data_IF_344800342063
#
_entry.id   IF_344800342063
#
_cell.length_a   1.000
_cell.length_b   1.000
_cell.length_c   1.000
_cell.angle_alpha   90.00
_cell.angle_beta   90.00
_cell.angle_gamma   90.00
#
_symmetry.space_group_name_H-M   'P 1'
#
loop_
_entity.id
_entity.type
_entity.pdbx_description
1 polymer ?
#
# COMPACT_ATOMS: atom_id res chain seq x y z
N UNK A 1 3.64 72.99 14.87
CA UNK A 1 2.58 72.61 14.13
C UNK A 1 3.28 71.80 12.74
N UNK A 2 3.54 70.25 13.53
CA UNK A 2 3.90 69.82 12.46
C UNK A 2 2.50 67.96 12.19
N UNK A 3 2.00 68.28 10.93
CA UNK A 3 1.09 67.53 10.71
C UNK A 3 1.70 66.05 10.00
N UNK A 4 1.53 65.34 10.90
CA UNK A 4 2.65 64.03 11.00
C UNK A 4 1.17 63.04 10.17
N UNK A 5 1.19 62.78 8.61
CA UNK A 5 0.32 62.03 8.02
C UNK A 5 0.79 60.28 7.85
N UNK A 6 0.27 59.69 8.55
CA UNK A 6 0.04 58.25 8.42
C UNK A 6 -0.18 58.14 7.46
N UNK A 7 0.64 57.60 6.23
CA UNK A 7 0.39 56.58 5.07
C UNK A 7 0.04 55.23 5.60
N UNK A 8 -1.55 55.01 5.78
CA UNK A 8 -1.66 53.75 5.59
C UNK A 8 -0.91 52.63 4.59
N UNK A 9 -0.66 51.63 4.78
CA UNK A 9 0.11 50.24 3.57
C UNK A 9 -0.86 49.86 3.66
N UNK A 10 -1.18 49.47 2.22
CA UNK A 10 -2.15 48.62 1.76
C UNK A 10 -2.02 47.01 2.24
N UNK A 11 -2.48 46.52 3.15
CA UNK A 11 -3.02 44.72 3.67
C UNK A 11 -2.99 44.23 2.84
N UNK A 12 -1.28 43.57 2.37
CA UNK A 12 -1.43 42.37 1.34
C UNK A 12 -2.13 41.03 2.02
N UNK A 13 -3.50 40.73 1.40
CA UNK A 13 -4.06 39.94 1.49
C UNK A 13 -3.60 38.78 1.09
N UNK A 14 -2.79 37.65 1.63
CA UNK A 14 -2.26 36.61 1.13
C UNK A 14 -3.57 35.75 0.19
N UNK A 15 -3.02 35.31 -0.74
CA UNK A 15 -3.93 34.26 -1.42
C UNK A 15 -4.41 33.42 -0.71
N UNK A 16 -6.05 33.50 -0.61
CA UNK A 16 -6.83 32.47 -0.19
C UNK A 16 -6.92 31.24 -0.27
N UNK A 17 -6.41 30.60 0.64
CA UNK A 17 -6.60 28.88 0.79
C UNK A 17 -7.64 28.72 -0.42
N UNK A 18 -6.58 28.01 -1.46
CA UNK A 18 -7.74 27.40 -2.52
C UNK A 18 -8.05 26.12 -2.33
N UNK A 19 -9.61 25.80 -3.02
CA UNK A 19 -10.58 24.29 -1.84
C UNK A 19 -9.76 23.12 -2.12
N UNK A 20 -8.81 23.27 -2.45
CA UNK A 20 -7.85 21.91 -2.05
C UNK A 20 -6.30 22.42 -0.87
N UNK A 21 -6.60 22.88 -0.32
CA UNK A 21 -5.88 23.33 0.74
C UNK A 21 -6.01 22.69 2.08
N UNK A 22 -7.19 22.30 2.69
CA UNK A 22 -7.28 21.62 3.36
C UNK A 22 -6.84 20.34 3.14
N UNK A 23 -7.12 19.76 2.16
CA UNK A 23 -6.42 18.40 1.71
C UNK A 23 -5.32 18.29 1.63
N UNK A 24 -4.11 19.23 0.98
CA UNK A 24 -2.64 19.19 1.35
C UNK A 24 -2.29 19.35 2.70
N UNK A 25 -3.14 19.69 3.63
CA UNK A 25 -2.48 20.27 4.99
C UNK A 25 -2.91 19.00 5.67
N UNK A 26 -3.98 18.18 5.57
CA UNK A 26 -4.31 16.93 5.92
C UNK A 26 -3.41 15.87 5.50
N UNK A 27 -3.32 16.14 4.43
CA UNK A 27 -2.19 14.63 3.73
C UNK A 27 -0.68 15.21 4.45
N UNK A 28 -0.11 16.56 4.47
CA UNK A 28 1.02 17.11 4.77
C UNK A 28 1.39 16.43 6.52
N UNK A 29 -0.20 16.79 7.25
CA UNK A 29 -0.81 16.21 8.61
C UNK A 29 -0.19 14.83 9.05
N UNK A 30 -0.80 13.69 7.97
CA UNK A 30 -0.51 12.69 8.18
C UNK A 30 1.05 12.00 7.41
N UNK A 31 1.62 12.64 6.77
CA UNK A 31 3.24 12.68 6.38
C UNK A 31 3.95 12.59 7.44
N UNK A 32 3.69 14.05 8.30
CA UNK A 32 4.51 14.29 9.44
C UNK A 32 4.51 12.90 10.37
N UNK A 33 3.22 12.70 10.74
CA UNK A 33 3.17 11.82 12.00
C UNK A 33 3.78 10.17 11.46
N UNK A 34 4.24 9.48 10.23
CA UNK A 34 4.95 8.62 9.68
C UNK A 34 6.42 9.13 9.85
N UNK A 35 6.27 10.00 9.88
CA UNK A 35 8.13 9.98 9.93
C UNK A 35 8.77 9.83 11.43
N UNK A 36 10.11 9.10 11.40
CA UNK A 36 10.77 9.23 12.83
C UNK A 36 11.29 10.64 12.78
N UNK A 37 11.96 10.90 13.98
CA UNK A 37 12.32 12.39 14.46
C UNK A 37 13.58 12.51 14.04
N UNK A 38 14.34 11.49 13.03
CA UNK A 38 15.69 11.65 12.20
C UNK A 38 15.15 11.76 10.45
N UNK A 39 13.93 11.98 10.14
CA UNK A 39 13.32 12.19 8.89
C UNK A 39 12.89 11.43 7.92
N UNK A 40 13.41 10.23 8.75
CA UNK A 40 12.85 8.78 7.50
C UNK A 40 11.54 8.76 7.91
N UNK A 41 11.03 8.15 6.66
CA UNK A 41 9.71 7.59 6.78
C UNK A 41 9.65 6.11 7.63
N UNK A 42 8.90 5.72 8.21
CA UNK A 42 8.76 5.05 9.72
C UNK A 42 7.44 3.97 8.71
N UNK A 43 8.08 2.77 7.60
CA UNK A 43 7.68 2.06 6.64
C UNK A 43 6.27 1.06 7.53
N UNK A 44 7.04 0.66 8.73
CA UNK A 44 6.04 0.30 9.46
C UNK A 44 4.90 0.63 10.19
N UNK A 45 4.96 2.38 10.40
CA UNK A 45 3.75 2.93 10.58
C UNK A 45 2.87 3.23 9.35
N UNK A 46 3.63 3.78 8.28
CA UNK A 46 2.76 3.28 6.45
C UNK A 46 2.14 2.76 6.79
N UNK A 47 2.56 1.44 6.88
CA UNK A 47 1.55 -0.26 7.07
C UNK A 47 0.37 -0.13 7.88
N UNK A 48 0.51 1.17 8.38
CA UNK A 48 -0.61 0.73 10.01
C UNK A 48 0.20 0.38 11.11
N UNK A 49 1.20 -0.10 10.90
CA UNK A 49 1.83 -0.80 12.22
C UNK A 49 1.96 -2.07 11.81
N UNK A 50 2.41 -2.59 12.76
CA UNK A 50 1.88 -4.26 13.55
C UNK A 50 0.16 -5.12 13.28
N UNK A 51 -0.60 -3.93 13.47
CA UNK A 51 -1.93 -4.17 13.59
C UNK A 51 -2.67 -4.04 12.25
N UNK A 52 -2.27 -3.05 11.29
CA UNK A 52 -2.60 -3.06 9.63
C UNK A 52 -2.19 -3.96 8.83
N UNK A 53 -0.87 -5.09 9.17
CA UNK A 53 -0.50 -6.27 8.90
C UNK A 53 -0.53 -7.19 9.28
N UNK A 54 -1.23 -7.18 10.85
CA UNK A 54 -2.33 -8.18 11.30
C UNK A 54 -3.89 -8.56 10.54
N UNK A 55 -4.54 -7.42 10.84
CA UNK A 55 -5.42 -6.66 9.73
C UNK A 55 -5.58 -7.61 8.48
N UNK A 56 -4.42 -7.25 7.80
CA UNK A 56 -4.28 -7.41 6.18
C UNK A 56 -3.93 -9.65 5.89
N UNK A 57 -3.07 -10.11 6.89
CA UNK A 57 -2.85 -10.92 6.83
C UNK A 57 -4.03 -12.11 7.80
N UNK A 58 -4.35 -11.86 8.81
CA UNK A 58 -5.12 -12.90 9.78
C UNK A 58 -6.65 -13.26 9.11
N UNK A 59 -7.79 -12.20 8.09
CA UNK A 59 -8.32 -13.38 7.97
C UNK A 59 -8.47 -14.03 6.44
N UNK A 60 -7.18 -14.26 5.55
CA UNK A 60 -6.55 -15.09 4.90
C UNK A 60 -5.96 -15.91 5.66
N UNK A 61 -5.15 -16.04 6.91
CA UNK A 61 -4.61 -17.51 7.21
C UNK A 61 -5.70 -18.25 8.22
N UNK A 62 -6.86 -17.28 8.64
CA UNK A 62 -7.71 -18.13 9.48
C UNK A 62 -8.78 -18.69 8.22
N UNK A 63 -9.03 -18.36 7.32
CA UNK A 63 -9.50 -19.33 6.12
C UNK A 63 -8.46 -20.47 5.74
N UNK A 64 -7.23 -20.22 5.32
CA UNK A 64 -6.18 -20.95 4.80
C UNK A 64 -6.48 -22.21 6.33
N UNK A 65 -6.24 -22.18 7.42
CA UNK A 65 -6.05 -23.04 8.48
C UNK A 65 -7.21 -23.92 9.15
N UNK A 66 -8.56 -23.05 8.61
CA UNK A 66 -10.20 -23.53 8.82
C UNK A 66 -10.60 -24.04 8.01
N UNK A 67 -10.22 -24.28 6.21
CA UNK A 67 -9.94 -24.86 5.24
C UNK A 67 -9.06 -26.49 5.16
N UNK A 68 -8.02 -26.02 5.41
CA UNK A 68 -7.18 -27.08 5.61
C UNK A 68 -7.40 -28.09 6.52
N UNK A 69 -7.93 -28.34 7.86
CA UNK A 69 -9.01 -28.47 9.08
C UNK A 69 -10.01 -29.53 8.82
N UNK A 70 -10.70 -28.22 8.60
CA UNK A 70 -12.47 -29.08 7.95
C UNK A 70 -12.52 -29.42 6.50
N UNK A 71 -11.59 -29.16 5.38
CA UNK A 71 -12.29 -29.17 4.17
C UNK A 71 -13.69 -28.27 3.38
N UNK A 72 -13.83 -27.76 4.71
CA UNK A 72 -15.11 -27.18 3.99
C UNK A 72 -15.49 -25.96 3.98
N UNK A 73 -15.74 -25.24 2.69
CA UNK A 73 -15.07 -24.04 2.30
C UNK A 73 -16.81 -22.78 3.50
N UNK A 74 -17.64 -23.61 3.84
CA UNK A 74 -18.26 -22.57 4.37
C UNK A 74 -17.96 -22.21 5.30
N UNK A 75 -17.33 -23.33 6.45
CA UNK A 75 -16.42 -22.81 7.61
C UNK A 75 -15.24 -21.89 7.61
N UNK A 76 -14.65 -22.25 6.16
CA UNK A 76 -13.65 -21.39 6.21
C UNK A 76 -13.81 -19.93 5.80
N UNK A 77 -15.08 -19.77 5.04
CA UNK A 77 -15.27 -18.67 4.55
C UNK A 77 -15.88 -17.54 5.70
N UNK A 78 -16.60 -18.82 6.70
CA UNK A 78 -17.35 -18.06 7.83
C UNK A 78 -16.14 -17.39 8.41
N UNK A 79 -15.08 -18.31 9.26
CA UNK A 79 -14.13 -17.63 10.07
C UNK A 79 -13.46 -16.25 9.30
N UNK A 80 -12.72 -16.34 8.19
CA UNK A 80 -12.69 -15.18 7.34
C UNK A 80 -13.31 -14.00 7.23
N UNK A 81 -14.39 -13.95 6.94
CA UNK A 81 -15.25 -13.08 7.34
C UNK A 81 -15.91 -12.52 8.56
N UNK A 82 -15.98 -13.45 9.73
CA UNK A 82 -16.13 -12.91 11.20
C UNK A 82 -14.86 -12.25 11.78
N UNK A 83 -13.54 -12.52 11.33
CA UNK A 83 -12.02 -12.28 11.73
C UNK A 83 -11.97 -10.33 11.32
N UNK A 84 -12.44 -10.64 9.73
CA UNK A 84 -12.69 -9.43 9.13
C UNK A 84 -13.61 -8.19 9.95
N UNK A 85 -14.71 -8.77 9.90
CA UNK A 85 -15.83 -7.91 10.52
C UNK A 85 -15.42 -7.58 12.00
N UNK A 86 -14.74 -8.45 13.17
CA UNK A 86 -14.00 -7.83 14.21
C UNK A 86 -12.98 -6.60 14.10
N UNK A 87 -12.33 -6.82 13.07
CA UNK A 87 -11.33 -5.73 13.17
C UNK A 87 -12.00 -4.99 12.81
N UNK A 88 -12.99 -4.61 11.96
CA UNK A 88 -13.61 -3.14 11.58
C UNK A 88 -14.18 -3.32 13.16
N UNK A 89 -14.97 -3.73 13.66
CA UNK A 89 -15.62 -3.48 14.82
C UNK A 89 -14.87 -2.88 15.53
N UNK A 90 -13.66 -3.40 16.12
CA UNK A 90 -12.47 -3.06 17.28
C UNK A 90 -12.23 -1.15 16.45
N UNK A 91 -12.07 -0.92 15.27
CA UNK A 91 -11.62 0.39 14.68
C UNK A 91 -12.82 1.25 14.72
N UNK A 92 -14.45 0.54 14.85
CA UNK A 92 -15.64 1.56 15.38
C UNK A 92 -15.41 1.88 16.43
N UNK A 93 -14.97 1.41 17.35
CA UNK A 93 -15.03 0.93 18.86
C UNK A 93 -14.15 2.15 19.26
N UNK A 94 -12.63 1.52 18.63
CA UNK A 94 -11.38 3.29 19.17
C UNK A 94 -11.78 4.08 18.08
N UNK A 95 -12.44 4.40 17.29
CA UNK A 95 -12.86 5.51 16.54
C UNK A 95 -11.51 5.88 15.48
N UNK A 96 -10.65 4.95 15.35
CA UNK A 96 -9.77 4.93 14.08
C UNK A 96 -10.38 5.17 12.76
N UNK A 97 -9.54 5.28 11.70
CA UNK A 97 -9.21 5.71 10.47
C UNK A 97 -10.03 4.80 10.09
N UNK A 98 -11.11 4.47 9.57
CA UNK A 98 -11.81 2.85 8.74
C UNK A 98 -11.46 2.50 7.38
N UNK A 99 -11.06 3.80 6.72
CA UNK A 99 -10.63 3.53 5.22
C UNK A 99 -9.76 2.31 4.97
N UNK A 100 -8.30 2.07 5.96
CA UNK A 100 -7.79 1.27 5.52
C UNK A 100 -8.56 -0.51 5.47
N UNK A 101 -9.22 -0.34 6.79
CA UNK A 101 -10.20 -1.33 7.47
C UNK A 101 -10.84 -2.07 5.90
N UNK A 102 -12.11 -1.06 5.75
CA UNK A 102 -13.01 -0.99 4.92
C UNK A 102 -12.70 -1.44 3.65
N UNK A 103 -11.33 -1.11 3.18
CA UNK A 103 -10.78 -1.63 1.91
C UNK A 103 -10.33 -2.82 2.07
N UNK A 104 -9.92 -3.41 3.34
CA UNK A 104 -9.55 -4.84 3.73
C UNK A 104 -10.80 -5.58 3.84
N UNK A 105 -12.45 -4.98 4.47
CA UNK A 105 -12.88 -6.56 4.66
C UNK A 105 -14.13 -6.09 3.60
N UNK A 106 -13.97 -5.24 2.36
CA UNK A 106 -14.64 -4.90 0.49
C UNK A 106 -13.86 -5.90 0.28
N UNK A 107 -12.34 -5.91 0.56
CA UNK A 107 -11.50 -7.51 -0.17
C UNK A 107 -12.19 -8.95 0.38
N UNK A 108 -12.06 -9.12 1.54
CA UNK A 108 -12.45 -10.66 1.91
C UNK A 108 -13.73 -11.05 1.46
N UNK A 109 -14.36 -10.13 1.65
CA UNK A 109 -16.37 -10.01 1.01
C UNK A 109 -16.48 -10.49 -0.32
N UNK A 110 -15.71 -10.04 -1.48
CA UNK A 110 -15.53 -10.32 -2.82
C UNK A 110 -14.52 -11.49 -2.64
N UNK A 111 -13.76 -11.60 -2.25
CA UNK A 111 -12.78 -13.34 -2.53
C UNK A 111 -14.13 -14.24 -1.79
N UNK A 112 -14.83 -14.07 -0.77
CA UNK A 112 -15.54 -15.02 -0.11
C UNK A 112 -16.67 -15.40 -1.28
N UNK A 113 -17.31 -14.11 -1.51
CA UNK A 113 -18.20 -14.30 -2.88
C UNK A 113 -18.05 -15.06 -4.05
N UNK A 114 -17.18 -14.45 -4.40
CA UNK A 114 -16.22 -15.55 -5.94
C UNK A 114 -16.20 -17.10 -5.37
N UNK A 115 -15.29 -17.55 -4.10
CA UNK A 115 -15.79 -18.66 -3.92
C UNK A 115 -16.90 -19.60 -3.43
N UNK A 116 -18.30 -18.50 -3.10
CA UNK A 116 -19.39 -19.25 -2.87
C UNK A 116 -20.05 -19.76 -4.14
N UNK A 117 -19.38 -18.86 -4.86
CA UNK A 117 -20.48 -18.52 -6.66
C UNK A 117 -19.94 -20.04 -7.40
N UNK A 118 -18.20 -19.91 -7.31
CA UNK A 118 -18.00 -21.11 -7.69
C UNK A 118 -18.27 -22.64 -7.14
N UNK A 119 -17.99 -22.58 -5.74
CA UNK A 119 -17.74 -23.84 -5.16
C UNK A 119 -16.57 -24.03 -5.29
N UNK A 120 -15.73 -23.48 -5.51
CA UNK A 120 -13.91 -23.67 -5.22
C UNK A 120 -13.25 -23.05 -4.49
N UNK A 121 -12.81 -23.05 -3.46
CA UNK A 121 -11.72 -22.48 -2.53
C UNK A 121 -10.68 -21.39 -2.81
N UNK A 122 -10.02 -22.40 -3.79
CA UNK A 122 -8.91 -21.33 -4.79
C UNK A 122 -9.27 -20.18 -5.27
N UNK A 123 -10.77 -20.16 -5.55
CA UNK A 123 -11.87 -18.80 -5.88
C UNK A 123 -11.59 -17.55 -5.18
N UNK A 124 -11.03 -18.19 -3.48
CA UNK A 124 -11.05 -17.09 -2.94
C UNK A 124 -9.70 -16.01 -3.12
N UNK A 125 -8.58 -16.36 -3.63
CA UNK A 125 -7.52 -15.85 -3.94
C UNK A 125 -7.87 -14.84 -5.34
N UNK A 126 -8.77 -14.62 -6.09
CA UNK A 126 -8.81 -14.89 -7.24
C UNK A 126 -8.33 -12.86 -7.24
N UNK A 127 -9.57 -12.30 -6.32
CA UNK A 127 -9.59 -10.90 -6.15
C UNK A 127 -8.16 -10.24 -5.95
N UNK A 128 -6.85 -11.20 -5.15
CA UNK A 128 -5.81 -11.49 -5.14
C UNK A 128 -5.18 -10.99 -6.36
N UNK A 129 -5.06 -11.88 -7.42
CA UNK A 129 -4.47 -11.78 -8.83
C UNK A 129 -4.76 -10.80 -9.19
N UNK A 130 -5.95 -10.30 -9.49
CA UNK A 130 -6.60 -9.18 -9.82
C UNK A 130 -6.24 -7.95 -9.49
N UNK A 131 -5.94 -7.55 -8.04
CA UNK A 131 -5.57 -6.73 -7.68
C UNK A 131 -3.89 -6.50 -7.90
N UNK A 132 -3.22 -7.94 -7.74
CA UNK A 132 -2.05 -7.68 -7.88
C UNK A 132 -1.61 -7.81 -9.39
N UNK A 133 -2.85 -8.32 -10.46
CA UNK A 133 -2.37 -7.27 -11.76
C UNK A 133 -2.24 -6.15 -11.98
N UNK A 134 -3.56 -5.64 -11.67
CA UNK A 134 -4.05 -4.42 -11.40
C UNK A 134 -2.59 -3.70 -11.08
N UNK A 135 -2.00 -3.65 -10.03
CA UNK A 135 -0.65 -2.63 -9.38
C UNK A 135 0.24 -2.87 -10.34
N UNK A 136 0.50 -4.02 -10.83
CA UNK A 136 1.51 -4.14 -11.65
C UNK A 136 1.25 -3.41 -12.76
N UNK A 137 0.17 -3.09 -14.22
CA UNK A 137 -0.42 -2.28 -14.92
C UNK A 137 -0.32 -0.61 -14.44
N UNK A 138 -0.29 -0.61 -13.35
CA UNK A 138 -0.34 0.85 -12.23
C UNK A 138 0.97 1.37 -12.79
N UNK A 139 2.18 0.41 -12.10
CA UNK A 139 3.24 0.34 -12.19
C UNK A 139 3.82 0.52 -13.43
N UNK A 140 3.66 -0.47 -14.25
CA UNK A 140 4.41 -0.25 -15.92
C UNK A 140 4.35 0.91 -16.45
N UNK A 141 2.32 2.00 -16.37
CA UNK A 141 1.95 2.83 -16.81
C UNK A 141 2.55 3.62 -16.20
N UNK A 142 3.59 4.12 -14.81
CA UNK A 142 3.95 4.83 -14.21
C UNK A 142 5.48 5.30 -14.65
N UNK A 143 5.89 4.09 -14.93
CA UNK A 143 7.43 4.21 -15.13
C UNK A 143 7.26 4.45 -16.88
N UNK A 144 6.50 3.91 -17.77
CA UNK A 144 6.15 4.67 -19.08
C UNK A 144 5.66 6.04 -19.22
N UNK A 145 5.15 6.84 -18.27
CA UNK A 145 5.03 8.49 -18.49
C UNK A 145 6.16 9.02 -17.57
N UNK A 146 7.19 8.56 -17.75
CA UNK A 146 8.13 8.70 -16.63
C UNK A 146 7.82 9.53 -15.03
N UNK A 147 7.00 8.97 -14.60
CA UNK A 147 6.38 9.12 -13.02
C UNK A 147 6.58 7.82 -12.16
N UNK A 148 7.49 6.76 -11.97
CA UNK A 148 8.09 6.09 -11.41
C UNK A 148 7.16 6.05 -9.96
N UNK A 149 6.34 5.31 -9.83
CA UNK A 149 5.81 5.26 -8.09
C UNK A 149 6.74 5.25 -7.25
N UNK A 150 8.07 4.52 -6.96
CA UNK A 150 8.63 4.34 -6.27
C UNK A 150 9.91 5.68 -6.39
N UNK A 151 9.99 6.91 -7.39
CA UNK A 151 10.42 7.76 -7.62
C UNK A 151 9.41 8.78 -6.70
N UNK A 152 8.20 8.72 -6.72
CA UNK A 152 7.44 10.16 -6.04
C UNK A 152 7.42 9.43 -4.72
N UNK A 153 7.66 7.95 -4.14
CA UNK A 153 7.78 7.37 -2.45
C UNK A 153 8.85 8.47 -1.91
N UNK A 154 10.24 7.74 -2.36
CA UNK A 154 11.63 7.50 -2.35
C UNK A 154 11.76 9.28 -2.21
N UNK A 155 11.61 9.58 -3.46
CA UNK A 155 11.83 11.24 -3.67
C UNK A 155 11.44 12.20 -2.48
N UNK A 156 10.29 11.94 -2.18
CA UNK A 156 9.74 12.42 -1.03
C UNK A 156 9.93 11.76 0.44
N UNK A 157 10.65 10.53 0.96
CA UNK A 157 11.54 10.32 1.51
C UNK A 157 12.53 11.14 2.00
N UNK A 158 13.28 10.66 0.47
CA UNK A 158 14.30 11.58 0.93
C UNK A 158 14.89 13.72 1.23
N UNK A 159 13.49 13.71 1.09
CA UNK A 159 13.25 15.46 0.98
C UNK A 159 13.90 16.03 -0.68
N UNK A 160 13.71 15.09 -1.55
CA UNK A 160 13.88 15.53 -2.55
C UNK A 160 12.82 15.95 -3.93
N UNK A 161 11.76 16.17 -3.34
CA UNK A 161 10.25 16.13 -3.61
C UNK A 161 10.26 15.60 -5.05
N UNK A 162 9.87 16.45 -6.36
CA UNK A 162 9.98 15.81 -7.70
C UNK A 162 11.28 16.72 -8.07
N UNK A 163 12.10 16.90 -7.95
CA UNK A 163 13.26 17.66 -8.69
C UNK A 163 13.93 16.66 -9.25
N UNK A 164 14.14 15.25 -8.79
CA UNK A 164 15.24 13.96 -9.05
C UNK A 164 14.29 14.12 -10.67
N UNK A 165 13.37 14.18 -11.09
CA UNK A 165 13.01 14.13 -12.78
C UNK A 165 13.92 14.82 -13.67
N UNK A 166 14.44 16.42 -12.84
CA UNK A 166 14.84 16.56 -14.11
C UNK A 166 16.85 16.24 -13.97
N UNK A 167 16.81 15.03 -12.98
CA UNK A 167 18.31 14.18 -13.02
C UNK A 167 18.18 12.90 -14.21
N UNK A 168 18.81 13.15 -14.83
CA UNK A 168 18.46 11.91 -15.84
C UNK A 168 18.98 10.18 -14.86
N UNK A 169 20.15 10.44 -14.07
CA UNK A 169 20.42 9.25 -13.45
C UNK A 169 19.57 9.30 -12.00
N UNK A 170 19.17 10.20 -11.55
CA UNK A 170 18.32 9.93 -10.66
C UNK A 170 16.86 9.06 -11.01
N UNK A 171 16.17 9.72 -12.40
CA UNK A 171 15.09 9.00 -13.14
C UNK A 171 15.34 8.08 -13.21
N UNK A 172 16.29 7.46 -14.12
CA UNK A 172 16.93 5.77 -14.19
C UNK A 172 16.89 5.52 -12.95
N UNK A 173 17.53 5.39 -12.13
CA UNK A 173 17.82 4.69 -10.72
C UNK A 173 15.81 4.53 -10.19
N UNK A 174 15.40 5.86 -10.04
CA UNK A 174 13.26 5.25 -9.49
C UNK A 174 13.05 4.29 -10.29
N UNK A 175 13.01 4.57 -11.77
CA UNK A 175 12.62 3.70 -12.57
C UNK A 175 13.24 2.31 -12.40
N UNK A 176 14.34 1.72 -12.13
CA UNK A 176 14.86 0.37 -12.18
C UNK A 176 14.50 0.13 -10.71
N UNK A 177 14.23 1.09 -9.78
CA UNK A 177 13.47 0.40 -8.32
C UNK A 177 11.86 0.04 -8.44
N UNK A 178 11.10 0.92 -9.16
CA UNK A 178 10.00 0.59 -9.80
C UNK A 178 9.82 -1.16 -10.80
N UNK A 179 10.64 -1.32 -11.36
CA UNK A 179 10.67 -2.32 -12.21
C UNK A 179 10.90 -3.84 -11.03
N UNK A 180 12.27 -3.79 -10.01
CA UNK A 180 12.17 -4.42 -9.12
C UNK A 180 10.42 -4.53 -8.44
N UNK A 181 10.07 -3.40 -8.37
CA UNK A 181 8.72 -4.27 -7.48
C UNK A 181 7.70 -4.45 -8.70
N UNK A 182 7.88 -4.44 -9.55
CA UNK A 182 7.04 -4.83 -11.11
C UNK A 182 7.28 -6.44 -10.81
N UNK A 183 8.49 -6.84 -10.41
CA UNK A 183 9.26 -8.27 -10.88
C UNK A 183 9.16 -8.96 -9.57
N UNK A 184 8.87 -8.45 -8.62
CA UNK A 184 8.52 -8.63 -7.15
C UNK A 184 6.89 -9.28 -7.48
N UNK A 185 5.94 -8.23 -7.68
CA UNK A 185 4.51 -8.80 -8.15
C UNK A 185 4.53 -9.51 -9.05
N UNK A 186 5.27 -9.82 -9.98
CA UNK A 186 5.33 -10.80 -11.20
C UNK A 186 5.81 -12.04 -10.33
N UNK A 187 6.65 -11.92 -10.11
CA UNK A 187 7.28 -13.19 -9.77
C UNK A 187 6.27 -14.29 -8.41
N UNK A 188 5.60 -13.86 -7.87
CA UNK A 188 4.41 -13.77 -6.88
C UNK A 188 3.09 -13.97 -7.79
N UNK A 189 2.67 -13.72 -9.15
CA UNK A 189 1.67 -14.39 -10.12
C UNK A 189 2.40 -15.60 -10.54
N UNK A 190 3.59 -15.97 -11.10
CA UNK A 190 3.95 -16.89 -11.89
C UNK A 190 4.12 -18.20 -10.68
N UNK A 191 4.31 -17.72 -9.72
CA UNK A 191 3.95 -18.65 -8.76
C UNK A 191 2.49 -19.25 -8.10
N UNK A 192 1.75 -18.54 -7.75
CA UNK A 192 0.49 -18.30 -7.12
C UNK A 192 -0.51 -18.83 -8.47
N UNK A 193 -0.27 -18.17 -9.30
CA UNK A 193 -1.19 -18.79 -10.14
C UNK A 193 -1.14 -20.26 -10.92
N UNK A 194 -0.04 -21.36 -11.36
CA UNK A 194 -0.38 -22.31 -11.57
C UNK A 194 -0.53 -23.20 -9.98
N UNK A 195 -0.92 -22.93 -9.31
CA UNK A 195 -1.23 -23.68 -7.76
C UNK A 195 -2.71 -23.25 -7.82
N UNK A 196 -2.60 -21.96 -8.41
CA UNK A 196 -4.46 -21.93 -8.41
C UNK A 196 -5.08 -22.85 -9.72
N UNK A 197 -4.27 -23.13 -10.82
CA UNK A 197 -4.74 -23.80 -11.90
C UNK A 197 -4.87 -25.37 -11.41
N UNK A 198 -3.66 -25.76 -10.42
CA UNK A 198 -3.52 -27.09 -9.99
C UNK A 198 -5.02 -27.34 -8.78
N UNK A 199 -5.89 -26.08 -8.34
CA UNK A 199 -6.45 -26.18 -7.47
C UNK A 199 -5.56 -26.89 -6.01
N UNK A 200 -4.39 -26.29 -6.11
CA UNK A 200 -3.78 -26.61 -4.86
C UNK A 200 -3.89 -25.33 -3.72
N UNK A 201 -5.33 -25.59 -3.00
CA UNK A 201 -5.66 -24.49 -2.10
C UNK A 201 -4.22 -24.17 -0.84
N UNK A 202 -3.80 -25.17 -0.56
CA UNK A 202 -3.61 -25.02 1.23
C UNK A 202 -1.64 -24.86 0.30
N UNK A 203 -1.28 -24.82 -0.65
CA UNK A 203 0.23 -24.56 -1.19
C UNK A 203 -0.50 -23.07 -1.48
N UNK A 204 -1.17 -23.07 -2.42
CA UNK A 204 -1.56 -21.18 -2.57
C UNK A 204 -1.82 -20.17 -1.44
N UNK A 205 -2.02 -20.66 -0.57
CA UNK A 205 -2.45 -20.30 0.73
C UNK A 205 -1.38 -20.29 1.55
N UNK A 206 -0.23 -20.90 1.54
CA UNK A 206 0.66 -20.88 2.57
C UNK A 206 2.27 -20.03 1.34
N UNK A 207 2.35 -20.09 -0.10
CA UNK A 207 2.49 -19.00 -1.18
C UNK A 207 2.57 -17.46 -0.56
N UNK A 208 1.30 -17.51 -0.66
CA UNK A 208 0.38 -15.90 -0.39
C UNK A 208 0.85 -15.45 1.14
N UNK A 209 1.01 -16.17 1.95
CA UNK A 209 1.04 -15.57 2.98
C UNK A 209 3.55 -15.42 2.98
N UNK A 210 4.03 -16.41 2.22
CA UNK A 210 5.08 -16.29 2.35
C UNK A 210 5.57 -15.17 1.52
N UNK A 211 4.76 -15.29 0.44
CA UNK A 211 5.06 -13.80 -0.52
C UNK A 211 4.40 -12.67 -0.47
N UNK A 212 3.74 -12.53 0.69
CA UNK A 212 3.29 -11.35 0.84
C UNK A 212 3.86 -10.30 1.83
N UNK A 213 3.92 -10.06 2.72
CA UNK A 213 4.63 -8.75 3.40
C UNK A 213 6.28 -9.30 3.40
N UNK A 214 7.16 -10.24 3.75
CA UNK A 214 8.20 -10.48 3.74
C UNK A 214 8.99 -10.27 2.21
N UNK A 215 8.30 -10.75 1.25
CA UNK A 215 8.76 -10.61 -0.35
C UNK A 215 8.51 -8.96 -0.82
N UNK A 216 7.54 -8.64 -0.12
CA UNK A 216 7.35 -7.13 -0.75
C UNK A 216 8.62 -6.08 0.41
N UNK A 217 8.40 -6.63 1.56
CA UNK A 217 10.09 -5.55 2.50
C UNK A 217 11.08 -6.02 2.04
N UNK A 218 11.50 -7.06 1.42
CA UNK A 218 12.86 -7.64 0.68
C UNK A 218 12.91 -6.51 -0.69
N UNK A 219 11.84 -6.36 -1.45
CA UNK A 219 11.74 -5.90 -2.44
C UNK A 219 11.97 -3.99 -2.62
N UNK A 220 10.92 -3.65 -1.53
CA UNK A 220 11.14 -2.12 -1.01
C UNK A 220 12.78 -2.12 -0.56
N UNK A 221 12.93 -2.54 0.05
CA UNK A 221 14.54 -2.84 0.96
C UNK A 221 15.82 -2.59 -0.05
N UNK A 222 15.31 -3.49 -1.10
CA UNK A 222 16.21 -3.51 -2.86
C UNK A 222 16.15 -2.79 -3.37
N UNK A 223 15.13 -2.24 -3.54
CA UNK A 223 14.71 -0.65 -4.53
C UNK A 223 15.09 0.04 -3.89
N UNK A 224 15.11 0.62 -2.22
CA UNK A 224 15.78 1.58 -1.47
C UNK A 224 17.39 1.67 -1.64
N UNK A 225 17.91 0.42 -1.59
CA UNK A 225 19.51 0.51 -1.94
C UNK A 225 20.11 0.92 -2.94
N UNK A 226 19.54 0.74 -3.83
CA UNK A 226 19.58 0.30 -5.06
C UNK A 226 19.16 1.77 -5.84
N UNK A 227 18.78 2.54 -5.40
CA UNK A 227 17.89 4.12 -5.38
C UNK A 227 18.98 4.92 -4.56
N UNK A 228 19.64 4.95 -4.07
CA UNK A 228 20.59 5.88 -3.18
C UNK A 228 21.16 6.66 -4.08
N UNK A 229 21.55 7.77 -3.87
CA UNK A 229 22.39 8.77 -4.31
C UNK A 229 23.57 8.39 -3.90
N UNK A 230 25.05 8.05 -5.17
CA UNK A 230 25.98 8.05 -5.06
C UNK A 230 26.83 9.24 -4.35
N UNK A 231 26.99 9.83 -3.37
CA UNK A 231 27.79 10.29 -2.96
C UNK A 231 28.90 10.39 -4.22
N UNK A 232 29.11 11.53 -4.42
CA UNK A 232 30.47 12.10 -5.47
C UNK A 232 30.97 12.77 -4.53
N UNK A 233 32.37 12.22 -3.91
CA UNK A 233 33.29 12.61 -3.50
C UNK A 233 33.85 13.76 -4.28
#
# INVERSE_FOLDING_TARGET
VTDSRETGAPDAGGPEPGPFAGLAEGMAAKSALVRKGDGQIDLLAAAGGVRGIAESVLPGLVFLVAFTITRELAWALAGSVAVAVVFVAARLVQRTPLTQSLAGIVGVLISAFLAMKTGKATDYYVWGFVTNAAYIAALVVSILVKWPVLGLLFGYARNEGVRWRKVPQRLRAYRVATWILVGVMAARLLVQLPLYLADAVDALGAMRLLMGVPLYAFGLWVAWLLSRPIKRD
#
